data_IF_559563567884
#
_entry.id   IF_559563567884
#
_cell.length_a   1.000
_cell.length_b   1.000
_cell.length_c   1.000
_cell.angle_alpha   90.00
_cell.angle_beta   90.00
_cell.angle_gamma   90.00
#
_symmetry.space_group_name_H-M   'P 1'
#
loop_
_entity.id
_entity.type
_entity.pdbx_description
1 polymer ?
#
# COMPACT_ATOMS: atom_id res chain seq x y z
N UNK A 1 4.48 -19.26 11.75
CA UNK A 1 3.87 -17.95 11.42
C UNK A 1 2.55 -18.78 10.74
N UNK A 2 2.34 -19.19 9.99
CA UNK A 2 1.05 -19.41 9.42
C UNK A 2 -0.14 -20.47 10.38
N UNK A 3 0.32 -21.39 11.31
CA UNK A 3 -0.57 -21.80 12.40
C UNK A 3 -1.06 -20.99 13.45
N UNK A 4 0.02 -19.56 13.87
CA UNK A 4 -0.64 -18.29 14.60
C UNK A 4 -2.04 -17.62 13.80
N UNK A 5 -1.80 -17.21 12.38
CA UNK A 5 -2.77 -16.95 11.25
C UNK A 5 -4.23 -18.07 11.67
N UNK A 6 -3.95 -18.64 11.30
CA UNK A 6 -5.16 -20.25 10.99
C UNK A 6 -5.61 -20.42 12.96
N UNK A 7 -4.76 -20.43 13.52
CA UNK A 7 -5.71 -19.86 15.07
C UNK A 7 -6.66 -18.75 15.51
N UNK A 8 -5.59 -18.15 15.34
CA UNK A 8 -6.77 -16.18 15.01
C UNK A 8 -7.98 -16.05 14.70
N UNK A 9 -7.79 -16.56 13.06
CA UNK A 9 -9.49 -16.50 12.12
C UNK A 9 -9.81 -17.87 12.52
N UNK A 10 -9.65 -19.12 13.64
CA UNK A 10 -10.50 -20.08 14.26
C UNK A 10 -11.34 -19.39 15.36
N UNK A 11 -10.39 -19.14 16.49
CA UNK A 11 -10.77 -17.98 17.82
C UNK A 11 -11.69 -16.81 17.62
N UNK A 12 -11.34 -16.39 16.60
CA UNK A 12 -11.87 -14.89 15.94
C UNK A 12 -12.78 -15.07 14.55
N UNK A 13 -13.82 -15.01 14.68
CA UNK A 13 -14.49 -15.48 13.34
C UNK A 13 -14.37 -14.00 13.12
N UNK A 14 -14.50 -12.60 13.42
CA UNK A 14 -14.62 -11.57 12.48
C UNK A 14 -12.85 -10.96 13.02
N UNK A 15 -11.74 -11.48 12.82
CA UNK A 15 -10.90 -10.95 12.63
C UNK A 15 -10.28 -9.82 11.33
N UNK A 16 -10.09 -8.78 12.50
CA UNK A 16 -10.06 -7.73 11.31
C UNK A 16 -8.67 -7.09 11.66
N UNK A 17 -7.36 -7.60 12.11
CA UNK A 17 -6.46 -7.47 11.99
C UNK A 17 -5.48 -8.13 13.26
N UNK A 18 -4.29 -8.90 13.00
CA UNK A 18 -3.23 -9.16 14.32
C UNK A 18 -1.77 -8.37 14.34
N UNK A 19 -1.99 -7.45 15.60
CA UNK A 19 -0.87 -7.29 15.92
C UNK A 19 0.60 -8.03 16.43
N UNK A 20 1.56 -8.00 15.62
CA UNK A 20 2.65 -9.10 15.66
C UNK A 20 3.49 -8.14 16.59
N UNK A 21 4.02 -8.27 18.10
CA UNK A 21 4.88 -8.02 18.72
C UNK A 21 6.66 -8.43 18.10
N UNK A 22 7.46 -8.13 17.60
CA UNK A 22 8.44 -8.69 17.11
C UNK A 22 10.04 -8.56 17.71
N UNK A 23 10.69 -9.38 17.79
CA UNK A 23 12.12 -8.56 18.40
C UNK A 23 12.60 -7.87 17.69
N UNK A 24 13.44 -6.90 17.96
CA UNK A 24 14.24 -5.68 17.27
C UNK A 24 14.66 -6.78 16.24
N UNK A 25 15.49 -7.68 16.53
CA UNK A 25 16.80 -7.83 15.08
C UNK A 25 16.18 -9.19 14.58
N UNK A 26 15.00 -9.16 14.72
CA UNK A 26 14.24 -10.74 13.97
C UNK A 26 14.14 -10.46 12.67
N UNK A 27 14.48 -11.36 11.38
CA UNK A 27 14.00 -11.12 10.02
C UNK A 27 12.64 -11.77 10.01
N UNK A 28 12.00 -12.20 11.11
CA UNK A 28 10.58 -12.42 10.91
C UNK A 28 9.29 -11.78 10.36
N UNK A 29 9.89 -10.48 10.10
CA UNK A 29 8.87 -9.81 9.25
C UNK A 29 8.66 -9.67 8.33
N UNK A 30 9.53 -10.10 7.47
CA UNK A 30 9.04 -10.66 5.68
C UNK A 30 8.18 -11.86 6.32
N UNK A 31 8.62 -13.03 6.73
CA UNK A 31 8.07 -13.76 6.84
C UNK A 31 5.90 -14.01 7.31
N UNK A 32 6.02 -12.65 8.23
CA UNK A 32 4.54 -12.65 8.41
C UNK A 32 3.69 -11.29 7.67
N UNK A 33 4.67 -10.70 6.66
CA UNK A 33 4.53 -10.09 5.78
C UNK A 33 3.45 -10.78 4.09
N UNK A 34 4.57 -11.72 4.07
CA UNK A 34 4.32 -12.92 2.88
C UNK A 34 3.09 -13.97 3.43
N UNK A 35 2.85 -14.21 4.46
CA UNK A 35 2.14 -14.85 4.78
C UNK A 35 0.19 -14.42 5.32
N UNK A 36 0.62 -12.66 5.67
CA UNK A 36 -0.39 -11.77 5.90
C UNK A 36 -1.16 -11.43 4.21
N UNK A 37 -0.29 -11.06 3.73
CA UNK A 37 -0.51 -10.14 2.87
C UNK A 37 -0.85 -11.08 1.30
N UNK A 38 -0.10 -11.75 0.83
CA UNK A 38 0.44 -12.93 -0.27
C UNK A 38 -0.86 -14.26 0.16
N UNK A 39 -0.84 -14.95 0.91
CA UNK A 39 -1.16 -16.18 1.47
C UNK A 39 -2.88 -16.02 1.92
N UNK A 40 -3.00 -15.62 2.98
CA UNK A 40 -4.53 -15.09 3.76
C UNK A 40 -4.92 -14.33 3.91
N UNK A 41 -4.70 -13.32 3.43
CA UNK A 41 -5.24 -11.93 3.24
C UNK A 41 -5.83 -11.42 4.45
N UNK A 42 -5.17 -11.21 5.51
CA UNK A 42 -5.28 -10.95 6.90
C UNK A 42 -4.21 -10.00 7.38
N UNK A 43 -4.81 -8.60 7.55
CA UNK A 43 -4.07 -7.47 7.95
C UNK A 43 -3.04 -7.29 9.22
N UNK A 44 -1.61 -7.11 9.13
CA UNK A 44 -1.48 -7.34 10.08
C UNK A 44 -0.64 -5.74 10.46
N UNK A 45 0.00 -5.86 11.44
CA UNK A 45 0.56 -4.98 12.13
C UNK A 45 1.62 -5.36 12.89
N UNK A 46 3.06 -4.97 12.59
CA UNK A 46 4.24 -5.13 13.49
C UNK A 46 5.06 -4.28 13.96
N UNK A 47 4.97 -4.44 15.28
CA UNK A 47 5.76 -3.39 16.23
C UNK A 47 6.99 -3.73 17.07
N UNK A 48 7.98 -3.32 16.70
CA UNK A 48 9.46 -3.52 18.11
C UNK A 48 9.33 -4.11 19.54
N UNK A 49 9.48 -4.86 19.81
CA UNK A 49 9.12 -5.32 21.66
C UNK A 49 9.55 -4.02 22.13
N UNK A 50 10.85 -3.35 21.79
CA UNK A 50 11.56 -2.41 22.34
C UNK A 50 10.28 -1.05 22.89
N UNK A 51 9.68 -1.06 21.03
CA UNK A 51 8.48 0.02 20.78
C UNK A 51 7.33 -0.13 21.92
N UNK A 52 7.54 -1.31 22.25
CA UNK A 52 6.24 -1.32 23.73
C UNK A 52 6.14 -1.29 24.71
N UNK A 53 7.97 -2.26 25.23
CA UNK A 53 8.22 -2.08 26.43
C UNK A 53 8.98 -0.65 26.92
N UNK A 54 9.07 0.08 26.09
CA UNK A 54 10.27 1.36 26.30
C UNK A 54 9.68 2.38 25.18
N UNK A 55 8.33 2.67 25.21
CA UNK A 55 7.89 3.84 24.44
C UNK A 55 8.48 4.75 24.09
N UNK A 56 8.86 4.96 23.04
CA UNK A 56 10.37 6.31 22.74
C UNK A 56 9.04 7.53 22.92
N UNK A 57 9.29 8.31 23.50
CA UNK A 57 8.97 10.28 23.78
C UNK A 57 8.81 10.78 22.41
N UNK A 58 7.38 10.62 21.98
CA UNK A 58 7.47 11.00 20.69
C UNK A 58 6.43 10.68 19.53
N UNK A 59 5.65 10.00 20.58
CA UNK A 59 4.34 9.78 19.26
C UNK A 59 4.03 8.47 18.49
N UNK A 60 4.69 7.60 18.76
CA UNK A 60 5.23 6.20 18.39
C UNK A 60 4.07 5.62 18.31
N UNK A 61 3.30 5.69 19.45
CA UNK A 61 1.73 5.32 19.38
C UNK A 61 1.06 6.02 18.58
N UNK A 62 0.89 7.15 18.06
CA UNK A 62 0.38 7.66 17.56
C UNK A 62 0.69 7.66 16.21
N UNK A 63 1.61 7.15 15.54
CA UNK A 63 2.25 6.70 14.16
C UNK A 63 1.78 5.69 13.98
N UNK A 64 1.82 4.49 15.35
CA UNK A 64 1.28 3.31 14.70
C UNK A 64 -0.16 3.25 14.32
N UNK A 65 -1.38 3.74 15.51
CA UNK A 65 -2.42 4.10 15.20
C UNK A 65 -2.85 4.72 13.50
N UNK A 66 -2.52 5.56 13.11
CA UNK A 66 -2.43 6.34 11.50
C UNK A 66 -2.08 5.13 10.80
N UNK A 67 -1.30 3.99 10.97
CA UNK A 67 -0.90 3.14 10.08
C UNK A 67 -2.12 1.74 10.00
N UNK A 68 -2.17 1.73 11.53
CA UNK A 68 -3.96 0.92 11.62
C UNK A 68 -4.88 1.14 11.07
N UNK A 69 -5.38 2.42 11.47
CA UNK A 69 -6.38 3.13 10.91
C UNK A 69 -6.36 3.17 9.19
N UNK A 70 -5.14 3.41 8.55
CA UNK A 70 -5.41 3.24 6.96
C UNK A 70 -5.16 1.84 6.72
N UNK A 71 -4.86 0.82 7.31
CA UNK A 71 -4.85 -1.02 6.85
C UNK A 71 -6.06 -0.90 6.83
N UNK A 72 -7.28 -0.88 7.84
CA UNK A 72 -8.56 -1.00 7.89
C UNK A 72 -9.47 0.02 7.50
N UNK A 73 -8.78 0.51 6.21
CA UNK A 73 -9.94 1.57 5.28
C UNK A 73 -10.13 2.44 5.89
N UNK A 74 -9.32 2.70 6.86
CA UNK A 74 -10.14 4.33 7.38
C UNK A 74 -9.40 5.34 6.87
N UNK A 75 -9.27 6.67 7.22
CA UNK A 75 -9.07 8.01 6.82
C UNK A 75 -8.22 8.57 8.06
N UNK A 76 -7.54 9.75 7.66
CA UNK A 76 -6.88 9.93 8.87
C UNK A 76 -7.21 11.60 8.66
N UNK A 77 -6.85 11.84 7.71
CA UNK A 77 -6.99 13.31 7.44
C UNK A 77 -7.41 13.89 6.01
N UNK A 78 -8.01 14.75 5.95
CA UNK A 78 -8.60 15.06 3.99
C UNK A 78 -8.28 16.65 3.98
N UNK A 79 -7.87 17.16 2.99
CA UNK A 79 -7.25 18.01 2.42
C UNK A 79 -8.83 18.82 2.33
N UNK A 80 -8.61 20.36 3.44
CA UNK A 80 -9.92 21.34 3.30
C UNK A 80 -10.12 22.19 2.19
N UNK A 81 -11.19 22.57 1.63
CA UNK A 81 -11.90 23.11 0.24
C UNK A 81 -11.06 24.49 0.13
N UNK A 82 -10.61 25.02 0.91
CA UNK A 82 -10.25 26.53 0.89
C UNK A 82 -9.07 26.46 1.87
N UNK A 83 -8.18 27.00 1.79
CA UNK A 83 -7.03 27.45 0.74
C UNK A 83 -6.66 25.87 -0.28
N UNK A 84 -6.42 24.65 0.37
CA UNK A 84 -5.12 24.18 0.11
C UNK A 84 -5.69 23.38 -0.94
N UNK A 85 -6.96 22.82 -1.23
CA UNK A 85 -7.51 22.01 -2.08
C UNK A 85 -7.42 22.55 -3.22
N UNK A 86 -6.41 21.95 -4.37
CA UNK A 86 -6.74 22.23 -5.48
C UNK A 86 -8.19 22.27 -6.79
N UNK A 87 -7.81 23.41 -7.57
CA UNK A 87 -9.43 23.48 -8.19
C UNK A 87 -9.84 22.15 -8.84
N UNK A 88 -8.85 21.84 -9.34
CA UNK A 88 -9.36 20.43 -10.35
C UNK A 88 -9.89 19.17 -9.59
N UNK A 89 -9.37 19.40 -8.28
CA UNK A 89 -10.02 18.35 -7.06
C UNK A 89 -11.54 18.79 -6.26
N UNK A 90 -11.60 19.95 -6.75
CA UNK A 90 -13.27 20.75 -6.90
C UNK A 90 -14.11 20.86 -7.53
N UNK A 91 -13.98 21.10 -8.85
CA UNK A 91 -14.37 21.77 -9.73
C UNK A 91 -15.95 20.58 -9.89
N UNK A 92 -17.45 20.85 -10.16
CA UNK A 92 -18.26 20.08 -9.87
C UNK A 92 -18.08 19.22 -11.26
N UNK A 93 -18.40 18.21 -11.29
CA UNK A 93 -18.43 16.92 -12.08
C UNK A 93 -16.90 16.79 -12.90
N UNK A 94 -15.94 16.76 -12.02
CA UNK A 94 -14.81 16.29 -12.21
C UNK A 94 -14.54 15.48 -11.42
N UNK A 95 -13.97 14.02 -12.27
CA UNK A 95 -14.07 12.73 -11.52
C UNK A 95 -12.11 12.53 -11.75
N UNK A 96 -11.48 12.96 -10.41
CA UNK A 96 -10.22 13.23 -10.37
C UNK A 96 -9.61 11.41 -10.05
N UNK A 97 -8.71 10.89 -10.73
CA UNK A 97 -8.18 9.75 -10.10
C UNK A 97 -6.39 10.28 -10.38
N UNK A 98 -6.05 10.38 -8.72
CA UNK A 98 -4.79 10.79 -8.50
C UNK A 98 -3.65 9.20 -9.09
N UNK A 99 -2.62 9.27 -9.74
CA UNK A 99 -1.68 7.87 -9.89
C UNK A 99 -0.67 8.50 -9.57
N UNK A 100 0.28 7.69 -8.99
CA UNK A 100 1.54 7.40 -9.19
C UNK A 100 2.23 6.61 -9.56
N UNK A 101 3.96 6.12 -10.04
CA UNK A 101 4.47 5.29 -10.34
C UNK A 101 6.04 4.95 -10.23
N UNK A 102 6.20 3.95 -9.84
CA UNK A 102 8.08 3.73 -9.48
C UNK A 102 8.19 2.42 -10.01
N UNK A 103 9.73 2.33 -10.44
CA UNK A 103 10.44 0.94 -10.43
C UNK A 103 11.54 0.86 -9.95
N UNK A 104 11.46 -0.01 -8.55
CA UNK A 104 12.63 -0.11 -7.87
C UNK A 104 13.19 -1.26 -8.61
N UNK A 105 14.61 -1.48 -8.48
CA UNK A 105 15.81 -1.84 -9.18
C UNK A 105 17.01 -2.54 -7.86
N UNK A 106 16.93 -4.34 -8.03
CA UNK A 106 17.81 -4.36 -6.92
C UNK A 106 19.28 -4.05 -7.14
N UNK A 107 19.61 -3.88 -5.67
CA UNK A 107 21.19 -3.47 -5.44
C UNK A 107 22.01 -4.30 -5.96
N UNK A 108 23.30 -3.59 -6.67
CA UNK A 108 23.91 -4.43 -7.04
C UNK A 108 24.77 -5.87 -7.01
N UNK A 109 24.97 -5.76 -5.83
CA UNK A 109 25.18 -7.32 -4.78
C UNK A 109 24.18 -7.70 -4.94
N UNK A 110 23.00 -7.71 -4.94
CA UNK A 110 21.51 -8.51 -5.04
C UNK A 110 21.48 -9.73 -6.30
N UNK A 111 21.15 -10.67 -5.73
CA UNK A 111 21.09 -11.62 -6.66
C UNK A 111 19.69 -12.00 -7.68
N UNK A 112 19.05 -11.14 -6.71
CA UNK A 112 18.04 -10.89 -7.89
C UNK A 112 17.95 -10.00 -9.31
N UNK A 113 17.34 -10.31 -10.18
CA UNK A 113 17.78 -9.87 -11.34
C UNK A 113 16.47 -8.89 -12.41
N UNK A 114 15.69 -9.30 -11.30
CA UNK A 114 14.22 -8.49 -11.76
C UNK A 114 13.84 -7.52 -11.19
N UNK A 115 13.24 -6.40 -11.52
CA UNK A 115 12.88 -5.09 -10.82
C UNK A 115 11.65 -5.18 -10.90
N UNK A 116 10.96 -4.66 -10.01
CA UNK A 116 9.50 -4.25 -9.39
C UNK A 116 8.74 -3.20 -10.13
N UNK A 117 7.79 -2.72 -10.84
CA UNK A 117 7.18 -2.02 -11.14
C UNK A 117 6.24 -1.95 -9.78
N UNK A 118 5.92 -0.83 -9.51
CA UNK A 118 4.28 -0.88 -8.84
C UNK A 118 3.68 1.02 -9.36
N UNK A 119 2.19 0.56 -9.32
CA UNK A 119 1.28 1.77 -10.10
C UNK A 119 0.36 1.81 -8.76
N UNK A 120 -0.25 2.80 -8.19
CA UNK A 120 -1.19 3.43 -7.33
C UNK A 120 -2.27 4.09 -8.04
N UNK A 121 -3.56 4.18 -7.87
CA UNK A 121 -4.62 4.89 -8.31
C UNK A 121 -5.30 5.36 -6.64
N UNK A 122 -5.51 6.61 -6.92
CA UNK A 122 -6.55 7.11 -6.25
C UNK A 122 -7.91 6.47 -6.17
N UNK A 123 -9.12 5.90 -5.22
CA UNK A 123 -10.32 5.44 -5.34
C UNK A 123 -10.99 5.83 -4.81
N UNK A 124 -10.79 6.98 -4.22
CA UNK A 124 -11.99 7.94 -3.21
C UNK A 124 -11.75 9.68 -3.69
N UNK A 125 -12.78 10.37 -3.12
CA UNK A 125 -13.64 11.40 -3.78
C UNK A 125 -12.30 12.35 -3.06
N UNK A 126 -11.80 12.09 -1.99
CA UNK A 126 -10.82 12.86 -1.24
C UNK A 126 -9.52 12.30 -1.01
N UNK A 127 -9.06 11.72 -2.23
CA UNK A 127 -8.31 10.58 -2.59
C UNK A 127 -7.36 10.75 -1.19
N UNK A 128 -7.37 9.64 -0.50
CA UNK A 128 -6.87 9.28 0.46
C UNK A 128 -6.58 7.90 0.75
N UNK A 129 -7.43 7.01 -0.38
CA UNK A 129 -7.42 5.32 -0.36
C UNK A 129 -6.84 5.46 -1.47
N UNK A 130 -5.77 4.16 -1.80
CA UNK A 130 -5.11 3.73 -3.12
C UNK A 130 -5.27 2.63 -3.01
N UNK A 131 -5.50 2.17 -4.62
CA UNK A 131 -5.06 0.64 -4.72
C UNK A 131 -4.36 0.92 -5.27
N UNK A 132 -3.67 -0.57 -5.43
CA UNK A 132 -1.91 -0.97 -6.15
C UNK A 132 -1.82 -1.85 -7.22
N UNK A 133 -0.99 -2.13 -8.10
CA UNK A 133 -0.71 -2.79 -9.09
C UNK A 133 0.30 -3.40 -9.00
N UNK A 134 0.93 -4.28 -8.58
CA UNK A 134 2.86 -4.61 -8.91
C UNK A 134 3.06 -5.47 -9.81
N UNK A 135 4.03 -4.96 -10.77
CA UNK A 135 4.56 -6.54 -11.42
C UNK A 135 6.23 -6.93 -11.31
N UNK A 136 6.59 -7.86 -11.15
CA UNK A 136 7.82 -8.38 -11.82
C UNK A 136 8.18 -8.20 -12.99
N UNK A 137 9.57 -7.34 -13.27
CA UNK A 137 9.94 -6.79 -14.56
C UNK A 137 11.19 -7.22 -15.00
N UNK A 138 11.51 -8.51 -15.58
CA UNK A 138 12.60 -8.62 -16.00
C UNK A 138 13.66 -7.55 -16.74
N UNK A 139 15.04 -7.73 -16.70
CA UNK A 139 15.97 -6.96 -16.90
C UNK A 139 16.09 -7.48 -18.19
N UNK A 140 16.65 -6.30 -19.52
CA UNK A 140 17.20 -6.76 -20.86
C UNK A 140 17.85 -6.94 -21.05
N UNK A 141 19.08 -6.42 -19.77
CA UNK A 141 20.66 -6.96 -20.19
C UNK A 141 20.97 -6.75 -18.28
N UNK A 142 22.03 -7.67 -18.15
CA UNK A 142 22.72 -6.75 -16.29
C UNK A 142 22.79 -5.71 -16.50
N UNK A 143 23.13 -4.92 -17.19
CA UNK A 143 23.68 -3.47 -17.39
C UNK A 143 22.72 -2.48 -17.61
N UNK A 144 21.72 -2.89 -17.92
CA UNK A 144 20.57 -1.87 -18.12
C UNK A 144 19.24 -1.57 -17.20
N UNK A 145 19.29 -1.10 -16.70
CA UNK A 145 17.97 -0.98 -15.33
C UNK A 145 16.72 -0.42 -16.39
N UNK A 146 15.85 -1.22 -16.95
CA UNK A 146 14.67 -0.81 -17.10
C UNK A 146 13.69 -0.22 -16.45
N UNK A 147 13.80 1.36 -16.26
CA UNK A 147 13.23 2.15 -15.84
C UNK A 147 11.10 2.24 -16.45
N UNK A 148 11.02 2.07 -17.70
CA UNK A 148 9.76 1.63 -18.86
C UNK A 148 9.18 0.87 -17.44
N UNK A 149 7.80 1.25 -17.36
CA UNK A 149 7.02 0.03 -16.94
C UNK A 149 6.21 -0.65 -17.79
N UNK A 150 7.04 -2.13 -18.24
CA UNK A 150 6.24 -2.90 -19.22
C UNK A 150 4.87 -3.14 -19.49
N UNK A 151 4.46 -3.47 -18.07
CA UNK A 151 2.73 -3.77 -18.68
C UNK A 151 1.93 -2.63 -17.45
N UNK A 152 2.23 -1.39 -18.05
CA UNK A 152 1.53 0.11 -17.97
C UNK A 152 0.27 -0.19 -18.27
N UNK A 153 -0.19 -0.15 -19.34
CA UNK A 153 -1.50 -0.19 -19.85
C UNK A 153 -2.29 -1.45 -19.14
N UNK A 154 -2.10 -2.46 -18.92
CA UNK A 154 -2.23 -3.82 -17.75
C UNK A 154 -2.90 -3.07 -16.54
N UNK A 155 -1.80 -2.34 -16.19
CA UNK A 155 -1.54 -1.84 -14.56
C UNK A 155 -2.49 -0.70 -14.29
N UNK A 156 -2.63 0.11 -15.35
CA UNK A 156 -3.33 1.35 -15.58
C UNK A 156 -5.21 0.54 -15.70
N UNK A 157 -5.25 -0.58 -16.04
CA UNK A 157 -6.94 -0.73 -16.42
C UNK A 157 -7.25 -1.55 -15.06
N UNK A 158 -6.06 -2.21 -14.51
CA UNK A 158 -6.58 -2.82 -13.18
C UNK A 158 -7.54 -1.18 -12.49
N UNK A 159 -6.38 -0.13 -12.05
CA UNK A 159 -6.68 0.88 -11.23
C UNK A 159 -7.86 1.10 -12.05
N UNK A 160 -8.32 1.84 -13.18
CA UNK A 160 -9.49 2.15 -13.80
C UNK A 160 -10.58 1.35 -13.35
N UNK A 161 -10.55 0.10 -13.17
CA UNK A 161 -11.39 -0.57 -12.72
C UNK A 161 -12.08 -0.91 -11.18
N UNK A 162 -10.99 -0.33 -10.38
CA UNK A 162 -10.69 -0.35 -9.08
C UNK A 162 -11.75 1.08 -8.72
N UNK A 163 -11.02 1.98 -9.38
CA UNK A 163 -11.82 3.53 -9.82
C UNK A 163 -13.17 3.27 -9.50
N UNK A 164 -14.00 2.70 -10.86
CA UNK A 164 -15.05 2.59 -11.52
C UNK A 164 -15.94 1.94 -10.65
N UNK A 165 -15.46 0.95 -9.78
CA UNK A 165 -16.26 -0.16 -8.93
C UNK A 165 -16.28 0.95 -7.59
N UNK A 166 -15.36 1.64 -7.22
CA UNK A 166 -15.71 2.56 -5.59
C UNK A 166 -16.33 3.54 -6.04
N UNK A 167 -16.43 4.20 -7.01
CA UNK A 167 -16.85 5.56 -7.46
C UNK A 167 -18.09 5.82 -8.43
N UNK A 168 -18.76 4.57 -8.92
CA UNK A 168 -19.35 4.29 -9.84
C UNK A 168 -19.28 5.03 -11.48
N UNK A 169 -18.40 5.17 -11.51
CA UNK A 169 -17.50 5.48 -13.31
C UNK A 169 -16.63 5.91 -13.37
N UNK A 170 -15.78 6.29 -14.39
CA UNK A 170 -14.56 5.87 -14.78
C UNK A 170 -14.47 7.64 -14.26
N UNK A 171 -13.04 7.90 -14.16
CA UNK A 171 -12.26 8.62 -13.82
C UNK A 171 -12.45 9.77 -15.13
N UNK A 172 -12.28 11.09 -15.43
CA UNK A 172 -12.51 12.05 -16.31
C UNK A 172 -11.11 13.28 -16.65
N UNK A 173 -10.42 13.12 -15.58
CA UNK A 173 -9.13 13.41 -15.05
C UNK A 173 -7.99 12.51 -14.86
N UNK A 174 -7.07 12.59 -15.06
CA UNK A 174 -6.10 11.89 -14.49
C UNK A 174 -4.23 12.76 -14.25
N UNK A 175 -4.40 12.67 -13.03
CA UNK A 175 -3.01 12.89 -12.58
C UNK A 175 -2.21 12.36 -12.37
N UNK A 176 -0.81 12.27 -13.31
CA UNK A 176 0.03 11.12 -12.90
C UNK A 176 1.49 11.71 -12.62
N UNK A 177 1.83 11.11 -11.53
CA UNK A 177 3.34 11.36 -10.64
C UNK A 177 4.55 10.23 -11.13
#
# INVERSE_FOLDING_TARGET
IATIFRAAKQECPRLQLILFIIPDDSLIYSTIKEAGDCHLGIVTQCVKANNVARPPKGGVQSNLLLKINTKLGGVNRILESKPDKPKVLQTPGHRVMIIGADVTHPAPADKLETSVAACIGSIDIDHCKYSASIRAQERTTKAQAVEMIKDFDGMIGELLTEYQTALGGLPNHIIYY
#
